data_IF_748300017621
#
_entry.id   IF_748300017621
#
_cell.length_a   1.000
_cell.length_b   1.000
_cell.length_c   1.000
_cell.angle_alpha   90.00
_cell.angle_beta   90.00
_cell.angle_gamma   90.00
#
_symmetry.space_group_name_H-M   'P 1'
#
loop_
_entity.id
_entity.type
_entity.pdbx_description
1 polymer ?
#
# COMPACT_ATOMS: atom_id res chain seq x y z
N UNK A 1 -22.98 13.69 -4.43
CA UNK A 1 -22.27 12.57 -5.54
C UNK A 1 -20.88 12.24 -5.12
N UNK A 2 -20.91 10.73 -5.14
CA UNK A 2 -20.05 9.72 -4.16
C UNK A 2 -18.68 9.89 -5.18
N UNK A 3 -17.65 9.70 -4.52
CA UNK A 3 -16.22 9.71 -5.34
C UNK A 3 -15.85 7.82 -5.21
N UNK A 4 -15.22 7.42 -6.05
CA UNK A 4 -14.56 6.03 -5.74
C UNK A 4 -13.56 5.92 -4.83
N UNK A 5 -13.75 5.34 -3.79
CA UNK A 5 -12.59 5.72 -2.32
C UNK A 5 -11.07 4.83 -3.40
N UNK A 6 -11.04 4.33 -3.88
CA UNK A 6 -9.87 3.92 -4.60
C UNK A 6 -9.39 5.24 -5.47
N UNK A 7 -9.85 4.94 -6.82
CA UNK A 7 -9.27 5.91 -7.77
C UNK A 7 -9.81 7.21 -7.68
N UNK A 8 -10.58 7.93 -6.65
CA UNK A 8 -11.28 8.67 -6.26
C UNK A 8 -12.06 9.95 -7.55
N UNK A 9 -12.19 8.68 -9.11
CA UNK A 9 -13.14 8.98 -9.83
C UNK A 9 -14.84 9.46 -9.09
N UNK A 10 -15.55 10.88 -9.60
CA UNK A 10 -16.82 10.68 -10.00
C UNK A 10 -17.73 9.34 -10.17
N UNK A 11 -18.26 9.17 -9.52
CA UNK A 11 -19.10 8.03 -9.30
C UNK A 11 -20.89 8.59 -9.03
N UNK A 12 -22.12 7.39 -9.77
CA UNK A 12 -23.21 7.89 -9.06
C UNK A 12 -23.83 7.28 -8.17
N UNK A 13 -24.56 8.14 -7.18
CA UNK A 13 -24.62 7.77 -5.62
C UNK A 13 -24.87 6.64 -5.37
N UNK A 14 -25.53 5.50 -6.52
CA UNK A 14 -26.15 4.51 -6.50
C UNK A 14 -25.20 3.22 -6.65
N UNK A 15 -23.86 3.51 -6.86
CA UNK A 15 -22.65 3.00 -7.01
C UNK A 15 -21.91 3.02 -5.77
N UNK A 16 -20.81 2.28 -5.11
CA UNK A 16 -19.96 2.37 -4.02
C UNK A 16 -18.55 2.50 -5.05
N UNK A 17 -18.41 1.62 -5.78
CA UNK A 17 -16.69 1.68 -6.64
C UNK A 17 -16.98 1.77 -8.49
N UNK A 18 -15.57 2.49 -8.69
CA UNK A 18 -15.35 2.75 -10.08
C UNK A 18 -16.13 1.01 -10.73
N UNK A 19 -15.20 0.25 -10.80
CA UNK A 19 -15.47 -0.65 -11.04
C UNK A 19 -14.97 -2.55 -10.11
N UNK A 20 -15.27 -3.24 -10.47
CA UNK A 20 -14.77 -4.72 -9.81
C UNK A 20 -13.70 -4.53 -9.26
N UNK A 21 -12.25 -4.19 -10.20
CA UNK A 21 -10.99 -4.01 -9.76
C UNK A 21 -10.75 -3.05 -8.65
N UNK A 22 -11.62 -1.62 -8.87
CA UNK A 22 -11.27 -0.60 -7.96
C UNK A 22 -11.78 -1.47 -6.69
N UNK A 23 -12.96 -1.85 -6.45
CA UNK A 23 -13.41 -2.89 -5.03
C UNK A 23 -12.33 -3.56 -4.89
N UNK A 24 -12.04 -4.81 -5.67
CA UNK A 24 -10.74 -5.71 -4.96
C UNK A 24 -9.14 -4.67 -4.18
N UNK A 25 -9.03 -3.87 -4.85
CA UNK A 25 -7.59 -2.93 -4.74
C UNK A 25 -8.08 -2.50 -3.62
N UNK A 26 -8.61 -2.50 -3.24
CA UNK A 26 -9.78 -1.38 -1.88
C UNK A 26 -8.91 -2.02 -1.11
N UNK A 27 -10.22 -3.32 -0.98
CA UNK A 27 -9.99 -4.33 0.07
C UNK A 27 -8.78 -4.79 0.21
N UNK A 28 -8.38 -5.38 -0.43
CA UNK A 28 -6.30 -5.30 -0.15
C UNK A 28 -5.76 -4.64 0.29
N UNK A 29 -5.57 -2.83 -0.05
CA UNK A 29 -4.89 -2.14 0.38
C UNK A 29 -5.44 -1.76 2.05
N UNK A 30 -6.76 -2.63 2.44
CA UNK A 30 -7.47 -2.64 3.62
C UNK A 30 -6.97 -3.53 4.43
N UNK A 31 -6.26 -4.65 3.86
CA UNK A 31 -6.16 -5.88 4.38
C UNK A 31 -4.34 -6.08 4.67
N UNK A 32 -3.88 -4.92 3.79
CA UNK A 32 -2.79 -4.72 4.13
C UNK A 32 -2.17 -4.38 5.46
N UNK A 33 -1.65 -5.41 6.31
CA UNK A 33 -0.91 -4.82 7.78
C UNK A 33 0.61 -4.92 6.99
N UNK A 34 0.80 -3.81 7.74
CA UNK A 34 2.81 -3.74 7.56
C UNK A 34 2.76 -3.32 9.17
N UNK A 35 3.62 -4.48 9.46
CA UNK A 35 4.70 -4.02 10.78
C UNK A 35 5.66 -3.36 10.83
N UNK A 36 5.28 -2.35 12.37
CA UNK A 36 6.48 -1.57 12.58
C UNK A 36 7.63 -1.77 12.82
N UNK A 37 8.30 -3.10 13.11
CA UNK A 37 9.33 -3.62 13.06
C UNK A 37 10.10 -3.88 12.04
N UNK A 38 9.29 -4.15 10.61
CA UNK A 38 9.63 -4.25 9.74
C UNK A 38 9.48 -3.36 9.03
N UNK A 39 9.19 -2.48 8.93
CA UNK A 39 9.33 -0.63 8.39
C UNK A 39 10.86 -0.43 9.03
N UNK A 40 11.23 -0.68 10.44
CA UNK A 40 12.23 -0.35 10.85
C UNK A 40 13.49 -1.26 10.52
N UNK A 41 13.19 -2.41 10.21
CA UNK A 41 14.11 -3.10 9.74
C UNK A 41 14.64 -2.87 7.88
N UNK A 42 13.93 -2.65 7.40
CA UNK A 42 14.24 -1.99 5.35
C UNK A 42 14.61 -0.82 5.80
N UNK A 43 14.36 0.05 6.63
CA UNK A 43 14.63 1.49 6.38
C UNK A 43 16.10 2.02 6.91
N UNK A 44 16.34 0.88 8.29
CA UNK A 44 17.25 1.12 9.07
C UNK A 44 18.35 0.35 8.78
N UNK A 45 18.50 -0.79 8.82
CA UNK A 45 18.78 -2.14 8.40
C UNK A 45 19.46 -2.70 7.38
N UNK A 46 19.09 -2.49 6.40
CA UNK A 46 18.77 -2.67 4.55
C UNK A 46 19.01 -1.45 3.59
N UNK A 47 19.78 -1.50 2.31
CA UNK A 47 19.96 -0.67 1.26
C UNK A 47 18.67 -1.06 0.65
N UNK A 48 19.59 -0.15 -0.39
CA UNK A 48 18.03 0.02 -1.23
C UNK A 48 17.93 -1.08 -2.08
N UNK A 49 18.80 -1.81 -2.75
CA UNK A 49 18.13 -3.07 -2.96
C UNK A 49 17.49 -4.18 -2.44
N UNK A 50 18.12 -4.37 -1.13
CA UNK A 50 18.06 -5.47 -0.36
C UNK A 50 16.89 -5.06 0.05
N UNK A 51 16.14 -4.04 0.34
CA UNK A 51 14.93 -3.22 0.87
C UNK A 51 13.79 -3.50 -0.53
N UNK A 52 14.26 -3.96 -1.75
CA UNK A 52 12.97 -4.61 -2.92
C UNK A 52 12.51 -5.46 -2.83
N UNK A 53 13.99 -6.65 -2.24
CA UNK A 53 14.09 -7.77 -2.14
C UNK A 53 13.21 -8.26 -0.91
N UNK A 54 13.24 -7.31 -0.07
CA UNK A 54 12.20 -8.10 1.30
C UNK A 54 11.15 -7.56 1.28
N UNK A 55 10.62 -6.61 0.24
CA UNK A 55 9.28 -5.93 0.00
C UNK A 55 8.99 -7.40 -0.91
N UNK A 56 9.66 -7.71 -1.56
CA UNK A 56 9.22 -8.67 -2.51
C UNK A 56 8.63 -9.67 -2.37
N UNK A 57 9.67 -10.54 -1.39
CA UNK A 57 9.52 -11.68 -0.52
C UNK A 57 8.44 -11.56 0.71
N UNK A 58 8.13 -10.32 0.52
CA UNK A 58 6.85 -10.17 1.54
C UNK A 58 5.67 -10.51 1.09
N UNK A 59 5.48 -9.65 0.07
CA UNK A 59 4.66 -9.60 -0.86
C UNK A 59 4.12 -10.81 -1.18
N UNK A 60 5.03 -11.41 -1.78
CA UNK A 60 5.04 -12.78 -2.24
C UNK A 60 4.56 -13.66 -1.04
N UNK A 61 5.05 -13.56 -0.12
CA UNK A 61 4.57 -14.77 1.42
C UNK A 61 3.14 -14.24 1.41
N UNK A 62 2.53 -13.35 1.39
CA UNK A 62 0.73 -13.24 1.54
C UNK A 62 -0.02 -12.79 0.70
N UNK A 63 0.68 -13.04 -0.61
CA UNK A 63 0.59 -12.93 -2.06
C UNK A 63 -0.49 -11.63 -1.96
N UNK A 64 -0.03 -10.38 -1.81
CA UNK A 64 0.00 -9.26 -2.04
C UNK A 64 0.43 -8.50 -3.48
N UNK A 65 -0.31 -7.62 -3.84
CA UNK A 65 0.57 -7.12 -5.29
C UNK A 65 1.11 -5.82 -4.57
N UNK A 66 2.55 -6.24 -5.46
CA UNK A 66 3.54 -5.14 -5.50
C UNK A 66 3.56 -3.61 -5.10
N UNK A 67 2.83 -3.55 -6.42
CA UNK A 67 2.23 -2.05 -6.59
C UNK A 67 1.90 -1.30 -5.28
N UNK A 68 0.96 -2.15 -4.88
CA UNK A 68 -0.19 -1.71 -3.13
C UNK A 68 0.73 -2.20 -2.03
N UNK A 69 1.47 -3.02 -2.01
CA UNK A 69 2.56 -2.71 -1.29
C UNK A 69 3.43 -1.88 -0.56
N UNK A 70 3.89 -1.41 -1.89
CA UNK A 70 4.82 -0.32 -2.10
C UNK A 70 4.77 1.14 -1.95
N UNK A 71 3.06 1.33 -2.31
CA UNK A 71 2.37 2.33 -2.02
C UNK A 71 2.10 2.43 -0.62
N UNK A 72 1.57 1.23 -0.12
CA UNK A 72 1.65 1.24 1.69
C UNK A 72 2.45 1.89 2.16
N UNK A 73 3.97 1.06 2.07
CA UNK A 73 4.83 1.37 2.33
C UNK A 73 5.27 2.68 2.34
N UNK A 74 5.19 3.12 1.85
CA UNK A 74 5.61 4.25 1.95
C UNK A 74 5.05 5.45 2.10
N UNK A 75 3.59 5.42 2.18
CA UNK A 75 2.69 6.16 2.99
C UNK A 75 2.85 5.94 4.48
N UNK A 76 3.33 4.53 5.11
CA UNK A 76 3.71 4.18 6.53
C UNK A 76 5.37 4.59 6.87
N UNK A 77 5.94 5.10 6.30
CA UNK A 77 6.95 5.34 5.86
C UNK A 77 7.10 7.07 6.46
N UNK A 78 6.32 7.62 5.61
CA UNK A 78 6.34 8.89 5.94
C UNK A 78 5.39 9.43 7.46
N UNK A 79 4.57 8.71 7.53
CA UNK A 79 3.65 8.52 9.16
C UNK A 79 4.86 8.35 10.24
N UNK A 80 5.64 7.09 10.15
CA UNK A 80 6.47 7.31 11.03
C UNK A 80 7.66 7.99 11.01
N UNK A 81 7.37 8.75 10.51
CA UNK A 81 9.55 9.62 9.75
C UNK A 81 10.54 9.08 9.69
N UNK A 82 10.48 7.69 8.99
CA UNK A 82 11.15 7.41 7.94
C UNK A 82 11.18 8.13 6.88
N UNK A 83 10.83 8.77 6.13
CA UNK A 83 10.92 9.42 5.14
C UNK A 83 10.19 11.14 5.14
N UNK A 84 11.09 12.13 5.09
CA UNK A 84 10.97 13.24 4.66
C UNK A 84 9.29 13.19 3.55
N UNK A 85 8.30 13.70 3.54
CA UNK A 85 7.39 14.38 2.20
C UNK A 85 8.11 15.71 2.24
N UNK A 86 8.59 15.27 0.41
CA UNK A 86 9.36 16.02 -0.24
C UNK A 86 8.61 17.03 -1.02
#
# INVERSE_FOLDING_TARGET
>A
MSHCPFCKKKIAMSKAFCSRSCKENYFQLISIQVPKPFLKRIFVFCNHDEREKEIEKFANRHGWRLDLLKNKIDELAINYGYRKEN
#
